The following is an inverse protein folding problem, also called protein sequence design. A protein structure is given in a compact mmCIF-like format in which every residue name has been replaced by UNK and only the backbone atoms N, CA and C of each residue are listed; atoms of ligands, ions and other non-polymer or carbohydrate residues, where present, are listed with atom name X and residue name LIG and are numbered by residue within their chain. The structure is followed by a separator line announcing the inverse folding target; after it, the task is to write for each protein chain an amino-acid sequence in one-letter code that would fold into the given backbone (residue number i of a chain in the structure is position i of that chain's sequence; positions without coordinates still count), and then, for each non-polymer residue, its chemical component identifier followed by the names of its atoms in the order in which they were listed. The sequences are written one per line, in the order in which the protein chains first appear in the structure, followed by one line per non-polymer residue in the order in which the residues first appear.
data_IF_078414024864
#
_entry.id   IF_078414024864
#
_cell.length_a   1.000
_cell.length_b   1.000
_cell.length_c   1.000
_cell.angle_alpha   90.00
_cell.angle_beta   90.00
_cell.angle_gamma   90.00
#
_symmetry.space_group_name_H-M   'P 1'
#
loop_
_entity.id
_entity.type
_entity.pdbx_description
1 polymer ?
#
# COMPACT_ATOMS: atom_id res chain seq x y z
N UNK A 1 0.73 -13.89 -13.16
CA UNK A 1 0.76 -12.39 -12.81
C UNK A 1 -0.92 -11.93 -12.81
N UNK A 2 -1.27 -12.37 -11.88
CA UNK A 2 -3.06 -12.42 -11.44
C UNK A 2 -3.28 -11.07 -10.56
N UNK A 3 -2.46 -10.80 -9.71
CA UNK A 3 -2.43 -10.77 -8.25
C UNK A 3 -2.73 -8.97 -8.25
N UNK A 4 -2.48 -8.33 -9.65
CA UNK A 4 -3.28 -6.69 -9.04
C UNK A 4 -4.20 -6.89 -9.59
N UNK A 5 -5.05 -7.55 -10.67
CA UNK A 5 -6.44 -7.28 -11.24
C UNK A 5 -7.33 -7.80 -10.05
N UNK A 6 -6.92 -8.23 -9.01
CA UNK A 6 -7.54 -9.00 -7.43
C UNK A 6 -7.18 -7.61 -6.76
N UNK A 7 -6.56 -6.84 -6.34
CA UNK A 7 -7.07 -5.90 -5.21
C UNK A 7 -6.49 -4.35 -6.01
N UNK A 8 -7.56 -3.76 -6.93
CA UNK A 8 -7.73 -2.85 -7.36
C UNK A 8 -7.95 -1.49 -6.12
N UNK A 9 -7.43 -0.08 -6.55
CA UNK A 9 -7.56 1.07 -6.22
C UNK A 9 -8.75 1.44 -6.12
N UNK A 10 -9.39 2.14 -5.16
CA UNK A 10 -10.84 2.37 -5.11
C UNK A 10 -10.96 3.87 -6.63
N UNK A 11 -11.34 3.78 -7.34
CA UNK A 11 -11.51 5.37 -8.32
C UNK A 11 -11.90 6.46 -7.00
N UNK A 12 -11.03 7.40 -7.80
CA UNK A 12 -11.14 9.19 -6.70
C UNK A 12 -12.38 9.48 -6.49
N UNK A 13 -12.36 9.66 -5.54
CA UNK A 13 -13.67 10.17 -5.52
C UNK A 13 -13.73 12.24 -6.15
N UNK A 14 -14.76 12.47 -5.94
CA UNK A 14 -14.93 14.35 -6.90
C UNK A 14 -13.91 15.05 -5.56
N UNK A 15 -14.03 15.00 -4.51
CA UNK A 15 -13.47 15.61 -3.40
C UNK A 15 -11.94 15.06 -3.46
N UNK A 16 -10.94 14.23 -3.94
CA UNK A 16 -9.75 13.55 -4.09
C UNK A 16 -9.48 13.43 -3.05
N UNK A 17 -9.95 12.75 -1.74
CA UNK A 17 -9.45 12.34 -0.78
C UNK A 17 -9.71 10.88 -1.12
N UNK A 18 -8.49 10.14 -1.02
CA UNK A 18 -8.33 8.93 -0.20
C UNK A 18 -8.80 8.13 1.35
N UNK A 19 -9.22 7.26 1.46
CA UNK A 19 -9.80 6.33 3.00
C UNK A 19 -7.92 5.58 2.96
N UNK A 20 -7.29 5.87 3.68
CA UNK A 20 -6.15 5.89 4.28
C UNK A 20 -6.39 4.18 4.19
N UNK A 21 -7.27 3.09 4.86
CA UNK A 21 -7.33 1.95 5.18
C UNK A 21 -7.56 1.12 3.83
N UNK A 22 -8.14 1.75 3.03
CA UNK A 22 -8.56 0.92 1.94
C UNK A 22 -6.95 1.36 0.76
N UNK A 23 -6.33 2.38 0.56
CA UNK A 23 -5.27 2.58 -0.01
C UNK A 23 -4.18 1.85 0.78
N UNK A 24 -4.17 1.47 2.39
CA UNK A 24 -2.69 0.73 2.56
C UNK A 24 -2.93 -0.51 2.59
N UNK A 25 -4.51 -1.21 2.70
CA UNK A 25 -4.65 -2.36 2.36
C UNK A 25 -4.51 -2.92 0.62
N UNK A 26 -4.46 -2.11 -0.13
CA UNK A 26 -4.78 -2.43 -1.86
C UNK A 26 -2.97 -2.35 -1.72
N UNK A 27 -2.24 -1.06 -1.45
CA UNK A 27 -0.91 -1.12 -1.78
C UNK A 27 -0.11 -1.98 -0.94
N UNK A 28 -0.40 -2.72 0.06
CA UNK A 28 0.01 -3.82 0.97
C UNK A 28 0.47 -5.12 -0.04
N UNK A 29 -0.48 -5.27 -1.18
CA UNK A 29 -0.12 -6.21 -2.49
C UNK A 29 1.15 -5.87 -3.28
N UNK A 30 1.54 -4.93 -3.32
CA UNK A 30 2.45 -4.41 -4.45
C UNK A 30 3.73 -5.27 -4.21
N UNK A 31 4.37 -4.64 -3.13
CA UNK A 31 5.97 -5.09 -2.90
C UNK A 31 6.27 -6.73 -3.13
N UNK A 32 5.18 -7.97 -3.28
CA UNK A 32 5.97 -8.80 -3.60
C UNK A 32 5.97 -8.95 -5.20
N UNK A 33 5.59 -8.06 -5.92
CA UNK A 33 5.73 -7.89 -7.29
C UNK A 33 7.41 -8.08 -7.87
N UNK A 34 7.91 -7.16 -6.52
CA UNK A 34 9.69 -7.48 -6.92
C UNK A 34 10.34 -8.91 -6.29
N UNK A 35 9.58 -9.92 -5.93
CA UNK A 35 10.09 -11.04 -5.78
C UNK A 35 10.25 -11.92 -7.09
N UNK A 36 9.00 -11.61 -7.94
CA UNK A 36 8.85 -11.82 -9.08
C UNK A 36 9.70 -11.01 -10.36
N UNK A 37 10.63 -10.19 -10.18
CA UNK A 37 12.04 -9.82 -11.31
C UNK A 37 12.80 -10.36 -11.08
N UNK A 38 13.20 -11.92 -10.28
CA UNK A 38 13.98 -12.71 -10.37
C UNK A 38 15.39 -12.17 -10.40
N UNK A 39 16.00 -11.04 -9.43
CA UNK A 39 17.01 -10.51 -8.74
C UNK A 39 16.93 -9.99 -7.37
N UNK A 40 18.12 -10.45 -6.96
CA UNK A 40 18.18 -9.92 -4.95
C UNK A 40 18.38 -8.40 -5.01
N UNK A 41 19.04 -7.81 -6.25
CA UNK A 41 18.67 -6.55 -6.56
C UNK A 41 17.85 -5.70 -6.35
N UNK A 42 16.59 -6.22 -6.36
CA UNK A 42 15.27 -5.43 -6.09
C UNK A 42 15.02 -5.25 -4.59
N UNK A 43 15.36 -6.36 -3.86
CA UNK A 43 14.96 -6.58 -2.21
C UNK A 43 15.11 -5.22 -1.48
N UNK A 44 15.96 -4.12 -1.58
CA UNK A 44 15.82 -2.83 -0.82
C UNK A 44 14.76 -2.19 -0.92
N UNK A 45 14.30 -2.18 -2.65
CA UNK A 45 13.62 -1.54 -2.83
C UNK A 45 12.35 -1.82 -2.52
N UNK A 46 11.72 -3.41 -2.12
CA UNK A 46 10.84 -3.88 -1.85
C UNK A 46 10.48 -3.75 -0.47
N UNK A 47 11.74 -3.97 0.42
CA UNK A 47 12.37 -3.03 1.41
C UNK A 47 11.66 -2.12 1.97
N UNK A 48 11.79 -1.24 1.54
CA UNK A 48 11.69 0.48 1.29
C UNK A 48 10.34 0.47 1.41
N UNK A 49 9.72 0.11 0.79
CA UNK A 49 7.86 0.24 -0.12
C UNK A 49 7.66 -0.31 1.37
N UNK A 50 7.73 -1.58 2.10
CA UNK A 50 6.94 -2.21 2.82
C UNK A 50 7.21 -1.77 3.84
N UNK A 51 8.45 -0.78 4.40
CA UNK A 51 8.81 -0.05 5.63
C UNK A 51 7.73 1.05 5.96
N UNK A 52 7.37 1.83 4.57
CA UNK A 52 7.03 3.20 4.47
C UNK A 52 5.53 2.75 4.25
N UNK A 53 4.67 1.58 3.96
CA UNK A 53 3.28 0.84 4.28
C UNK A 53 3.18 1.05 5.71
N UNK A 54 3.81 0.09 6.25
CA UNK A 54 4.19 -0.43 7.69
C UNK A 54 3.89 0.93 8.76
N UNK A 55 4.90 1.88 8.31
CA UNK A 55 5.38 3.06 8.99
C UNK A 55 3.75 3.76 9.50
N UNK A 56 3.01 3.78 7.82
CA UNK A 56 1.95 4.97 7.84
C UNK A 56 0.60 3.81 8.88
N UNK A 57 0.74 2.53 8.29
CA UNK A 57 -0.13 1.92 8.73
C UNK A 57 -0.12 2.02 10.49
N UNK A 58 1.27 2.10 11.14
CA UNK A 58 1.20 1.90 12.33
C UNK A 58 0.59 3.39 13.04
N UNK A 59 0.95 4.64 12.46
CA UNK A 59 -0.09 5.65 12.82
C UNK A 59 -1.44 5.81 12.58
N UNK A 60 -1.69 4.79 11.70
CA UNK A 60 -3.26 4.86 11.52
C UNK A 60 -3.72 3.80 12.46
N UNK A 61 -3.24 2.85 12.61
CA UNK A 61 -3.48 2.16 14.04
C UNK A 61 -3.82 3.48 15.14
N UNK A 62 -3.07 4.08 15.60
CA UNK A 62 -3.29 4.69 17.04
C UNK A 62 -4.37 5.62 16.59
N UNK A 63 -5.13 6.50 16.00
CA UNK A 63 -6.42 6.70 15.87
C UNK A 63 -7.23 6.85 14.43
N UNK A 64 -7.87 5.83 13.99
CA UNK A 64 -8.41 5.61 12.36
C UNK A 64 -9.35 6.46 12.04
N UNK A 65 -10.10 7.33 13.01
CA UNK A 65 -10.98 8.16 12.71
C UNK A 65 -10.47 9.39 12.61
N UNK A 66 -9.25 10.13 12.95
CA UNK A 66 -7.93 11.01 12.85
C UNK A 66 -7.93 11.02 11.81
N UNK A 67 -7.39 9.72 11.42
CA UNK A 67 -6.25 9.58 10.32
C UNK A 67 -7.10 8.72 9.12
N UNK A 68 -8.34 9.09 8.80
CA UNK A 68 -9.53 8.61 8.29
C UNK A 68 -9.19 8.59 6.79
N UNK A 69 -8.64 9.48 6.05
CA UNK A 69 -8.26 10.12 4.91
C UNK A 69 -6.27 10.25 4.64
N UNK A 70 -5.82 10.50 3.68
CA UNK A 70 -4.12 11.00 3.26
C UNK A 70 -4.72 12.27 3.40
#
# INVERSE_FOLDING_TARGET
MALLTKHLLKPLPEEKQMETRPFLETVSHLPPIFDCLGSPMFMPIKADISGNITKIKAVYNTDPAKFQTL
#
